data_IF_015679379159
#
_entry.id   IF_015679379159
#
_cell.length_a   1.000
_cell.length_b   1.000
_cell.length_c   1.000
_cell.angle_alpha   90.00
_cell.angle_beta   90.00
_cell.angle_gamma   90.00
#
_symmetry.space_group_name_H-M   'P 1'
#
loop_
_entity.id
_entity.type
_entity.pdbx_description
1 polymer ?
#
# COMPACT_ATOMS: atom_id res chain seq x y z
N UNK A 1 7.81 -6.49 -18.13
CA UNK A 1 7.00 -6.23 -17.11
C UNK A 1 8.12 -6.43 -15.89
N UNK A 2 8.80 -7.38 -15.62
CA UNK A 2 9.62 -8.17 -14.55
C UNK A 2 10.72 -6.43 -14.07
N UNK A 3 10.96 -5.32 -15.07
CA UNK A 3 11.88 -4.60 -15.37
C UNK A 3 11.64 -3.06 -14.26
N UNK A 4 10.06 -3.37 -13.80
CA UNK A 4 9.07 -2.54 -13.18
C UNK A 4 9.66 -2.29 -11.79
N UNK A 5 10.08 -3.75 -11.08
CA UNK A 5 9.89 -4.35 -9.90
C UNK A 5 11.31 -3.99 -8.68
N UNK A 6 12.24 -3.68 -10.31
CA UNK A 6 13.29 -3.56 -9.17
C UNK A 6 14.02 -2.12 -8.93
N UNK A 7 13.92 -2.22 -7.49
CA UNK A 7 14.19 -1.02 -7.33
C UNK A 7 15.91 -0.80 -7.51
N UNK A 8 16.30 -0.02 -8.54
CA UNK A 8 17.34 0.39 -9.07
C UNK A 8 18.68 0.59 -7.55
N UNK A 9 19.54 -0.33 -7.57
CA UNK A 9 20.31 -0.20 -6.14
C UNK A 9 20.84 1.23 -6.23
N UNK A 10 21.17 1.73 -7.43
CA UNK A 10 21.73 2.98 -7.53
C UNK A 10 20.73 4.42 -7.12
N UNK A 11 19.32 4.35 -7.01
CA UNK A 11 18.36 5.10 -6.27
C UNK A 11 18.80 5.52 -4.93
N UNK A 12 19.11 4.82 -4.31
CA UNK A 12 19.11 4.95 -2.72
C UNK A 12 20.81 5.53 -2.59
N UNK A 13 21.14 6.64 -2.92
CA UNK A 13 22.67 7.52 -2.30
C UNK A 13 22.96 7.34 -1.43
N UNK A 14 24.31 7.58 -0.97
CA UNK A 14 24.58 6.94 0.52
C UNK A 14 24.62 8.25 1.18
N UNK A 15 24.86 9.52 -0.46
CA UNK A 15 24.87 10.94 0.27
C UNK A 15 23.99 11.59 0.60
N UNK A 16 22.92 11.02 0.41
CA UNK A 16 21.11 11.39 0.75
C UNK A 16 20.66 11.05 1.97
N UNK A 17 21.48 10.30 2.54
CA UNK A 17 21.10 9.47 3.83
C UNK A 17 21.10 10.35 5.25
N UNK A 18 22.04 11.47 5.23
CA UNK A 18 21.48 13.08 6.05
C UNK A 18 20.34 13.46 6.22
N UNK A 19 19.92 13.60 4.83
CA UNK A 19 18.49 13.76 4.40
C UNK A 19 17.57 13.34 4.72
N UNK A 20 17.10 12.08 4.73
CA UNK A 20 16.47 10.69 4.58
C UNK A 20 16.45 10.88 6.62
N UNK A 21 17.38 10.98 7.07
CA UNK A 21 16.84 11.37 8.58
C UNK A 21 16.99 12.56 8.92
N UNK A 22 16.74 13.27 8.60
CA UNK A 22 16.54 14.67 8.97
C UNK A 22 15.01 15.06 9.47
N UNK A 23 14.86 16.21 10.08
CA UNK A 23 13.36 16.87 10.26
C UNK A 23 13.03 17.09 9.52
N UNK A 24 12.92 17.72 8.21
CA UNK A 24 12.77 18.25 7.11
C UNK A 24 10.89 17.21 6.72
N UNK A 25 10.07 18.28 6.32
CA UNK A 25 8.65 17.54 6.88
C UNK A 25 8.71 15.63 5.61
N UNK A 26 9.05 16.26 4.75
CA UNK A 26 8.72 15.23 3.29
C UNK A 26 9.30 14.02 4.15
N UNK A 27 10.83 14.20 4.59
CA UNK A 27 11.67 12.91 5.00
C UNK A 27 11.20 12.36 6.33
N UNK A 28 10.47 13.01 6.81
CA UNK A 28 9.37 12.58 8.39
C UNK A 28 8.29 11.69 7.83
N UNK A 29 7.28 12.50 6.53
CA UNK A 29 6.40 11.55 6.10
C UNK A 29 7.18 10.64 4.93
N UNK A 30 8.08 10.50 4.24
CA UNK A 30 8.50 9.54 3.49
C UNK A 30 8.75 7.92 5.05
N UNK A 31 9.63 8.17 6.25
CA UNK A 31 9.91 7.71 7.03
C UNK A 31 8.83 6.88 7.66
N UNK A 32 7.85 7.73 8.13
CA UNK A 32 6.71 7.03 8.96
C UNK A 32 5.41 6.30 7.30
N UNK A 33 5.41 6.70 6.38
CA UNK A 33 4.37 6.25 5.32
C UNK A 33 4.20 4.80 5.28
N UNK A 34 5.08 4.24 5.26
CA UNK A 34 5.25 2.36 5.26
C UNK A 34 4.29 1.93 6.50
N UNK A 35 4.05 2.40 7.53
CA UNK A 35 3.27 2.51 8.67
C UNK A 35 1.79 2.26 8.58
N UNK A 36 1.64 2.76 7.04
CA UNK A 36 0.08 3.34 6.42
C UNK A 36 -0.18 1.24 6.31
N UNK A 37 0.57 0.61 5.83
CA UNK A 37 0.64 -0.77 5.71
C UNK A 37 0.03 -1.70 6.72
N UNK A 38 0.76 -1.40 7.96
CA UNK A 38 0.68 -2.33 9.27
C UNK A 38 -0.61 -1.50 9.62
N UNK A 39 -1.00 -0.83 9.71
CA UNK A 39 -2.48 0.31 10.50
C UNK A 39 -3.61 -0.13 9.54
N UNK A 40 -3.58 -0.46 8.10
CA UNK A 40 -4.55 -1.38 7.37
C UNK A 40 -4.15 -2.60 7.42
N UNK A 41 -3.37 -3.27 8.38
CA UNK A 41 -3.47 -4.59 9.05
C UNK A 41 -4.00 -4.87 9.75
N UNK A 42 -3.62 -4.11 10.84
CA UNK A 42 -4.59 -4.23 12.18
C UNK A 42 -5.92 -4.24 11.94
N UNK A 43 -6.11 -2.88 11.31
CA UNK A 43 -7.77 -2.92 10.83
C UNK A 43 -8.34 -3.97 10.52
N UNK A 44 -8.09 -4.44 9.96
CA UNK A 44 -8.46 -5.65 8.79
C UNK A 44 -8.59 -7.02 9.30
N UNK A 45 -7.20 -6.99 10.81
CA UNK A 45 -7.51 -8.41 11.98
C UNK A 45 -8.52 -7.88 12.42
N UNK A 46 -8.69 -6.65 13.29
CA UNK A 46 -9.84 -6.34 13.99
C UNK A 46 -11.20 -6.22 13.02
N UNK A 47 -11.62 -6.20 12.15
CA UNK A 47 -12.57 -6.21 11.54
C UNK A 47 -12.76 -7.57 10.45
N UNK A 48 -12.02 -8.68 10.88
CA UNK A 48 -11.80 -9.50 9.93
C UNK A 48 -13.26 -10.24 9.69
N UNK A 49 -13.52 -10.70 11.01
CA UNK A 49 -15.37 -11.31 11.04
C UNK A 49 -16.60 -10.81 10.43
N UNK A 50 -16.31 -9.54 10.24
CA UNK A 50 -17.10 -8.35 9.23
C UNK A 50 -16.61 -8.33 8.12
N UNK A 51 -15.66 -8.75 7.59
CA UNK A 51 -15.23 -8.92 6.02
C UNK A 51 -15.40 -9.67 5.43
N UNK A 52 -15.28 -10.71 5.82
CA UNK A 52 -16.12 -12.11 5.89
C UNK A 52 -17.71 -12.33 5.07
N UNK A 53 -18.55 -11.32 5.66
CA UNK A 53 -19.88 -10.85 5.62
C UNK A 53 -19.74 -10.57 3.91
N UNK A 54 -18.56 -9.88 3.72
CA UNK A 54 -18.74 -9.31 2.24
C UNK A 54 -18.05 -10.42 1.41
N UNK A 55 -16.91 -11.38 1.56
CA UNK A 55 -16.63 -12.38 1.13
C UNK A 55 -16.03 -13.23 1.89
N UNK A 56 -16.74 -14.43 2.00
CA UNK A 56 -16.00 -15.28 2.64
C UNK A 56 -14.91 -16.14 2.45
N UNK A 57 -15.03 -16.24 0.70
CA UNK A 57 -13.52 -16.73 -0.10
C UNK A 57 -12.29 -16.20 0.21
N UNK A 58 -12.68 -14.98 1.03
CA UNK A 58 -11.18 -14.26 1.22
C UNK A 58 -10.84 -14.44 2.93
N UNK A 59 -9.17 -15.29 3.01
CA UNK A 59 -8.71 -15.23 4.35
C UNK A 59 -8.46 -13.63 4.72
N UNK A 60 -8.95 -13.03 5.34
CA UNK A 60 -8.97 -11.63 5.75
C UNK A 60 -7.82 -12.14 7.01
N UNK A 61 -7.90 -12.48 7.66
CA UNK A 61 -7.04 -12.83 9.10
C UNK A 61 -5.67 -12.78 8.20
N UNK A 62 -5.28 -13.75 7.68
CA UNK A 62 -4.10 -13.72 6.34
C UNK A 62 -3.39 -12.74 5.80
N UNK A 63 -4.28 -11.96 5.32
CA UNK A 63 -4.07 -10.71 4.49
C UNK A 63 -3.60 -9.64 5.60
N UNK A 64 -4.17 -9.56 6.85
CA UNK A 64 -4.18 -8.54 7.79
C UNK A 64 -2.66 -8.75 8.36
N UNK A 65 -2.24 -9.80 8.92
CA UNK A 65 -1.00 -10.53 8.97
C UNK A 65 -0.07 -9.94 8.07
N UNK A 66 -0.43 -9.96 6.62
CA UNK A 66 0.89 -9.81 5.63
C UNK A 66 1.38 -8.20 5.37
N UNK A 67 0.08 -7.49 5.16
CA UNK A 67 0.11 -6.24 5.54
C UNK A 67 0.77 -5.84 6.70
N UNK A 68 0.61 -6.16 7.95
CA UNK A 68 1.17 -5.78 9.32
C UNK A 68 2.96 -5.82 8.90
N UNK A 69 3.16 -7.67 8.10
CA UNK A 69 4.98 -7.99 8.07
C UNK A 69 5.37 -6.83 6.79
N UNK A 70 4.40 -6.62 5.76
CA UNK A 70 4.89 -5.35 4.86
C UNK A 70 5.01 -3.83 5.59
N UNK A 71 4.58 -3.90 6.37
CA UNK A 71 4.35 -2.27 6.92
C UNK A 71 6.23 -2.24 7.52
N UNK A 72 6.74 -3.21 8.15
CA UNK A 72 7.92 -3.62 8.63
C UNK A 72 8.70 -3.85 7.54
N UNK A 73 8.43 -5.13 6.70
CA UNK A 73 9.64 -4.90 5.50
C UNK A 73 9.52 -3.65 4.58
N UNK A 74 8.72 -2.58 4.68
CA UNK A 74 8.80 -1.74 3.64
C UNK A 74 9.94 -0.37 4.41
N UNK A 75 9.62 -0.53 5.95
CA UNK A 75 10.28 0.06 6.92
C UNK A 75 11.70 -0.24 6.58
N UNK A 76 12.21 -1.71 6.82
CA UNK A 76 13.40 -2.04 6.68
C UNK A 76 14.30 -1.62 5.17
N UNK A 77 13.45 -2.12 4.18
CA UNK A 77 14.04 -1.86 3.08
C UNK A 77 14.11 -0.52 2.40
N UNK A 78 13.02 0.50 2.72
CA UNK A 78 13.13 1.54 2.21
C UNK A 78 13.80 2.78 2.90
N UNK A 79 13.59 2.74 4.35
CA UNK A 79 14.21 3.95 5.40
C UNK A 79 15.40 3.31 5.94
N UNK A 80 15.57 1.82 6.59
CA UNK A 80 16.77 1.79 7.45
C UNK A 80 17.53 1.14 6.98
N UNK A 81 17.87 0.69 5.65
CA UNK A 81 18.86 0.24 4.74
C UNK A 81 19.37 1.50 3.71
N UNK A 82 18.61 2.47 3.60
CA UNK A 82 18.85 3.58 2.72
C UNK A 82 20.39 3.74 3.00
N UNK A 83 21.00 3.74 1.36
CA UNK A 83 22.45 3.83 1.53
C UNK A 83 23.26 2.78 1.53
N UNK A 84 22.80 1.60 1.93
CA UNK A 84 23.56 0.18 2.34
C UNK A 84 23.08 -0.88 1.54
N UNK A 85 23.32 -1.88 0.93
CA UNK A 85 23.07 -3.36 0.24
C UNK A 85 22.38 -3.74 1.64
N UNK A 86 21.22 -4.49 1.64
CA UNK A 86 20.36 -4.71 2.61
C UNK A 86 19.56 -6.00 1.72
N UNK A 87 19.07 -7.37 2.28
CA UNK A 87 18.40 -8.63 1.82
C UNK A 87 16.83 -7.68 1.72
N UNK A 88 16.36 -7.00 2.96
CA UNK A 88 14.98 -6.00 2.64
C UNK A 88 14.61 -5.17 1.72
N UNK A 89 15.67 -4.66 0.55
CA UNK A 89 15.31 -4.22 -0.71
C UNK A 89 14.99 -5.16 -1.64
N UNK A 90 15.20 -6.57 -1.80
CA UNK A 90 14.81 -7.31 -2.72
C UNK A 90 13.09 -7.80 -1.91
N UNK A 91 13.30 -8.53 -0.81
CA UNK A 91 12.14 -8.76 -0.36
C UNK A 91 10.93 -7.61 -0.33
N UNK A 92 11.06 -6.39 0.09
CA UNK A 92 9.48 -5.54 0.22
C UNK A 92 9.35 -4.96 -1.45
N UNK A 93 9.99 -5.19 -2.61
CA UNK A 93 9.35 -4.76 -3.77
C UNK A 93 8.48 -6.25 -4.18
N UNK A 94 8.87 -7.23 -4.07
CA UNK A 94 8.22 -8.81 -4.26
C UNK A 94 7.14 -8.73 -2.89
N UNK A 95 7.09 -8.74 -2.03
CA UNK A 95 6.18 -8.73 -1.05
C UNK A 95 5.25 -7.45 -1.25
N UNK A 96 5.66 -6.10 -1.95
CA UNK A 96 4.40 -5.13 -2.21
C UNK A 96 3.78 -5.21 -3.67
N UNK A 97 4.65 -5.82 -4.09
CA UNK A 97 3.53 -6.33 -5.87
C UNK A 97 2.80 -7.61 -5.43
N UNK A 98 2.91 -8.56 -5.03
CA UNK A 98 1.74 -9.97 -4.53
C UNK A 98 0.73 -9.31 -3.50
N UNK A 99 1.41 -8.59 -2.82
CA UNK A 99 0.09 -7.94 -2.42
C UNK A 99 -0.67 -6.73 -2.98
N UNK A 100 -0.26 -5.83 -3.70
CA UNK A 100 -0.94 -5.12 -4.79
C UNK A 100 -1.35 -6.21 -5.94
N UNK A 101 -1.13 -7.16 -6.50
CA UNK A 101 -1.87 -7.69 -7.18
C UNK A 101 -2.86 -8.84 -6.73
N UNK A 102 -2.57 -9.11 -5.26
CA UNK A 102 -3.96 -9.55 -4.86
C UNK A 102 -4.96 -9.02 -4.10
N UNK A 103 -4.94 -7.69 -3.47
CA UNK A 103 -5.29 -6.69 -3.21
C UNK A 103 -6.02 -5.79 -4.32
N UNK A 104 -5.30 -5.39 -5.31
CA UNK A 104 -5.99 -4.40 -6.09
C UNK A 104 -6.52 -5.27 -7.19
N UNK A 105 -6.25 -5.43 -8.37
CA UNK A 105 -6.93 -6.01 -9.40
C UNK A 105 -7.50 -7.89 -8.99
N UNK A 106 -7.43 -8.70 -8.05
CA UNK A 106 -8.14 -9.29 -7.79
C UNK A 106 -9.01 -9.00 -6.72
N UNK A 107 -9.13 -8.15 -6.41
CA UNK A 107 -10.51 -8.31 -5.44
C UNK A 107 -11.45 -7.22 -6.26
N UNK A 108 -10.93 -6.47 -7.18
CA UNK A 108 -11.75 -5.77 -8.37
C UNK A 108 -12.37 -6.95 -9.08
N UNK A 109 -11.93 -7.81 -9.64
CA UNK A 109 -12.32 -8.97 -10.21
C UNK A 109 -13.42 -10.03 -9.25
N UNK A 110 -13.18 -10.15 -8.28
CA UNK A 110 -13.86 -10.74 -7.71
C UNK A 110 -15.02 -9.81 -7.13
N UNK A 111 -14.84 -8.52 -7.21
CA UNK A 111 -16.66 -7.73 -7.21
C UNK A 111 -17.04 -7.59 -8.66
N UNK A 112 -16.28 -7.30 -9.46
CA UNK A 112 -17.01 -7.59 -11.06
C UNK A 112 -17.91 -8.99 -11.21
N UNK A 113 -17.01 -10.21 -10.31
CA UNK A 113 -18.18 -11.22 -10.75
C UNK A 113 -18.71 -11.73 -9.86
N UNK A 114 -18.93 -10.52 -8.81
CA UNK A 114 -20.03 -10.75 -7.82
C UNK A 114 -19.72 -11.48 -7.03
N UNK A 115 -18.99 -11.81 -6.11
CA UNK A 115 -18.26 -13.10 -5.39
C UNK A 115 -18.07 -11.84 -4.08
N UNK A 116 -17.99 -10.53 -3.83
CA UNK A 116 -17.51 -9.65 -3.13
C UNK A 116 -18.73 -8.19 -3.47
N UNK A 117 -19.54 -8.51 -2.82
CA UNK A 117 -20.60 -7.02 -2.60
C UNK A 117 -19.77 -5.88 -2.11
N UNK A 118 -19.64 -4.68 -2.23
CA UNK A 118 -19.10 -3.41 -1.86
C UNK A 118 -19.98 -2.58 -2.43
N UNK A 119 -19.79 -1.53 -1.73
CA UNK A 119 -20.48 -0.26 -2.03
C UNK A 119 -19.58 0.55 -3.82
N UNK A 120 -20.28 0.77 -4.62
CA UNK A 120 -19.91 1.46 -5.98
C UNK A 120 -19.03 2.07 -5.93
N UNK A 121 -19.25 3.85 -4.87
CA UNK A 121 -18.70 4.33 -4.57
C UNK A 121 -17.14 3.63 -3.42
N UNK A 122 -17.23 3.03 -2.88
CA UNK A 122 -15.67 2.26 -1.85
C UNK A 122 -15.33 1.72 -3.50
N UNK A 123 -15.52 1.04 -3.89
CA UNK A 123 -14.61 0.25 -5.19
C UNK A 123 -13.92 0.86 -5.87
N UNK A 124 -15.12 2.02 -6.60
CA UNK A 124 -14.38 3.04 -7.75
C UNK A 124 -13.34 4.15 -6.85
N UNK A 125 -13.27 4.38 -5.67
CA UNK A 125 -11.93 5.11 -4.96
C UNK A 125 -11.30 3.93 -4.72
N UNK A 126 -11.13 2.52 -4.27
CA UNK A 126 -10.27 1.54 -4.43
C UNK A 126 -8.76 1.65 -5.61
N UNK A 127 -10.41 1.66 -6.94
CA UNK A 127 -9.91 1.39 -8.48
C UNK A 127 -9.17 2.75 -8.51
N UNK A 128 -9.34 3.81 -8.32
CA UNK A 128 -8.94 4.94 -8.41
C UNK A 128 -7.47 4.94 -7.46
N UNK A 129 -7.52 5.05 -6.41
CA UNK A 129 -6.29 4.73 -5.37
C UNK A 129 -5.37 3.83 -6.18
N UNK A 130 -5.47 2.40 -6.40
CA UNK A 130 -4.60 1.48 -7.51
C UNK A 130 -4.63 2.20 -8.29
N UNK A 131 -4.80 3.07 -9.50
CA UNK A 131 -4.33 3.71 -10.49
C UNK A 131 -3.45 4.89 -10.16
N UNK A 132 -3.39 5.44 -9.36
CA UNK A 132 -3.06 6.37 -8.76
C UNK A 132 -1.48 5.83 -8.17
N UNK A 133 -1.51 4.89 -7.04
CA UNK A 133 -0.19 4.13 -6.75
C UNK A 133 0.77 3.86 -7.35
N UNK A 134 0.11 3.22 -8.63
CA UNK A 134 0.95 2.92 -9.84
C UNK A 134 1.26 4.09 -10.49
N UNK A 135 0.81 4.80 -10.83
CA UNK A 135 1.33 6.11 -11.42
C UNK A 135 2.31 7.14 -10.58
N UNK A 136 2.42 6.50 -9.33
CA UNK A 136 3.47 7.27 -8.18
C UNK A 136 4.53 7.07 -8.04
N UNK A 137 4.68 5.26 -8.29
CA UNK A 137 5.38 4.63 -8.33
C UNK A 137 6.37 4.63 -9.53
N UNK A 138 5.59 4.27 -10.80
CA UNK A 138 6.76 4.90 -11.80
C UNK A 138 7.07 6.13 -12.24
N UNK A 139 6.22 7.35 -11.46
CA UNK A 139 7.24 8.69 -11.28
C UNK A 139 8.29 8.74 -10.30
N UNK A 140 8.33 7.75 -8.97
CA UNK A 140 9.45 7.58 -8.18
C UNK A 140 10.29 6.77 -8.91
N UNK A 141 9.97 6.07 -9.85
CA UNK A 141 11.08 5.07 -10.35
C UNK A 141 11.57 5.85 -11.70
N UNK A 142 10.84 6.77 -12.63
CA UNK A 142 11.69 7.69 -13.06
C UNK A 142 12.60 8.83 -12.54
N UNK A 143 11.82 9.13 -11.26
CA UNK A 143 12.88 10.29 -10.68
C UNK A 143 14.18 9.76 -10.52
N UNK A 144 14.17 8.33 -10.07
CA UNK A 144 15.49 7.60 -9.33
C UNK A 144 16.60 7.66 -10.58
N UNK A 145 15.76 7.08 -11.77
CA UNK A 145 16.49 6.99 -12.94
C UNK A 145 17.22 8.10 -13.57
N UNK A 146 16.92 9.19 -13.58
CA UNK A 146 17.22 10.81 -14.55
C UNK A 146 18.68 11.08 -14.30
N UNK A 147 19.40 11.61 -15.06
CA UNK A 147 21.14 11.78 -14.99
C UNK A 147 21.43 12.89 -13.88
N UNK A 148 20.44 13.86 -13.78
CA UNK A 148 20.31 14.22 -12.07
C UNK A 148 18.99 14.08 -11.51
N UNK A 149 18.86 13.30 -10.82
CA UNK A 149 17.68 12.59 -10.24
C UNK A 149 17.64 13.46 -8.80
N UNK A 150 16.64 14.06 -8.70
CA UNK A 150 16.05 14.93 -7.55
C UNK A 150 15.29 13.98 -6.32
N UNK A 151 16.37 13.94 -4.77
CA UNK A 151 15.92 13.35 -4.00
C UNK A 151 14.50 13.43 -3.68
N UNK A 152 14.17 14.86 -3.27
CA UNK A 152 12.87 15.48 -2.47
C UNK A 152 11.89 15.00 -3.89
N UNK A 153 11.82 14.88 -5.41
CA UNK A 153 10.80 14.56 -6.12
C UNK A 153 10.26 13.23 -5.84
N UNK A 154 12.08 12.20 -5.67
CA UNK A 154 11.65 10.95 -5.06
C UNK A 154 10.70 10.42 -3.96
N UNK A 155 11.06 10.92 -3.00
CA UNK A 155 10.59 11.14 -2.00
C UNK A 155 9.36 11.18 -1.84
N UNK A 156 8.83 12.44 -2.70
CA UNK A 156 7.40 12.36 -2.62
C UNK A 156 6.81 11.49 -3.32
N UNK A 157 6.76 11.21 -4.83
CA UNK A 157 6.29 10.47 -5.25
C UNK A 157 6.13 8.81 -4.54
N UNK A 158 7.15 8.52 -4.14
CA UNK A 158 7.04 7.52 -2.96
C UNK A 158 6.31 7.28 -1.93
N UNK A 159 6.54 8.74 -1.16
CA UNK A 159 5.42 8.60 0.16
C UNK A 159 3.95 8.11 -0.47
N UNK A 160 3.86 9.33 -1.74
CA UNK A 160 2.54 9.09 -2.68
C UNK A 160 2.10 7.95 -2.80
N UNK A 161 3.00 6.52 -3.02
CA UNK A 161 2.63 5.36 -3.48
C UNK A 161 2.42 4.78 -1.99
N UNK A 162 2.79 4.93 -0.95
CA UNK A 162 2.11 4.50 0.61
C UNK A 162 1.13 5.34 0.72
N UNK A 163 0.46 6.29 0.25
CA UNK A 163 -1.37 6.73 0.35
C UNK A 163 -1.84 5.90 -0.13
N UNK A 164 -1.74 4.42 -0.63
CA UNK A 164 -3.04 3.86 -0.65
C UNK A 164 -3.61 2.61 0.12
N UNK A 165 -2.08 2.44 1.00
CA UNK A 165 -2.25 1.82 2.53
C UNK A 165 -3.80 2.41 3.49
N UNK A 166 -3.56 3.96 3.39
CA UNK A 166 -4.51 5.22 3.83
C UNK A 166 -5.32 4.77 3.36
N UNK A 167 -5.59 5.13 2.23
CA UNK A 167 -7.05 4.70 1.50
C UNK A 167 -7.64 3.45 1.69
N UNK A 168 -6.69 2.10 1.95
CA UNK A 168 -7.56 1.15 2.46
C UNK A 168 -7.92 1.19 3.58
N UNK A 169 -7.30 2.15 5.01
CA UNK A 169 -7.92 2.09 6.06
C UNK A 169 -9.34 2.94 6.08
N UNK A 170 -9.49 3.74 5.30
CA UNK A 170 -10.56 4.13 5.07
C UNK A 170 -11.65 3.16 4.82
N UNK A 171 -11.73 2.84 3.27
CA UNK A 171 -12.22 1.44 3.14
C UNK A 171 -12.55 0.79 3.81
N UNK A 172 -11.73 0.14 5.17
CA UNK A 172 -11.83 -0.82 5.70
C UNK A 172 -13.35 -0.25 7.06
N UNK A 173 -12.37 0.93 7.07
CA UNK A 173 -13.77 1.37 8.33
C UNK A 173 -14.73 2.25 7.59
N UNK A 174 -15.14 2.19 6.03
CA UNK A 174 -16.77 2.38 5.89
C UNK A 174 -17.16 1.36 5.37
N UNK A 175 -16.92 -0.05 4.76
CA UNK A 175 -17.49 -1.08 5.06
C UNK A 175 -17.55 -1.80 6.67
N UNK A 176 -16.65 -1.59 7.68
CA UNK A 176 -16.94 -2.18 9.22
C UNK A 176 -17.98 -1.34 9.46
N UNK A 177 -18.45 0.09 9.12
CA UNK A 177 -19.94 0.65 9.45
C UNK A 177 -20.75 0.52 9.03
N UNK A 178 -20.54 0.31 7.59
CA UNK A 178 -21.78 -0.06 7.16
C UNK A 178 -22.26 -0.99 7.52
N UNK A 179 -21.78 -2.07 7.66
CA UNK A 179 -22.39 -3.24 8.78
C UNK A 179 -22.87 -3.13 9.61
N UNK A 180 -22.64 -2.23 10.44
CA UNK A 180 -23.01 -1.78 11.98
C UNK A 180 -24.11 -1.08 12.24
N UNK A 181 -24.29 -0.06 11.28
CA UNK A 181 -25.73 0.67 11.16
C UNK A 181 -26.27 0.62 9.71
N UNK A 182 -26.14 0.11 8.80
CA UNK A 182 -27.02 -0.12 7.77
C UNK A 182 -27.80 -1.64 7.57
N UNK A 183 -27.60 -1.93 8.58
CA UNK A 183 -28.37 -3.38 9.09
C UNK A 183 -29.72 -3.74 9.17
N UNK A 184 -30.13 -2.97 7.80
CA UNK A 184 -31.91 -3.33 7.30
C UNK A 184 -31.99 -2.87 5.92
N UNK A 185 -31.33 -2.64 5.13
CA UNK A 185 -31.10 -1.55 3.62
C UNK A 185 -30.10 -2.80 2.85
N UNK A 186 -28.67 -3.28 2.69
CA UNK A 186 -28.26 -4.10 2.34
C UNK A 186 -28.81 -5.77 1.81
N UNK A 187 -30.11 -6.22 2.85
CA UNK A 187 -30.66 -7.33 2.38
C UNK A 187 -31.97 -7.21 1.60
N UNK A 188 -32.47 -6.44 0.74
CA UNK A 188 -33.13 -5.72 0.05
C UNK A 188 -32.84 -5.56 -1.45
N UNK A 189 -31.24 -5.47 -1.74
CA UNK A 189 -31.11 -5.26 -2.92
C UNK A 189 -30.83 -6.10 -3.55
#
# INVERSE_FOLDING_TARGET
>A
MLHLVRSDPSADRPEWRPYVFSRHPLAVAYRYSAGGYSFAGLLLLLFADRMRSYDAGVWWCALGMALVVQGAVAYLGDVQSWGRPSVWKQLDPLLASTLFLAFGPWLGARSLLGHFVVPRSTLSLWLAGCALALFAKAKAAQASRRAAPRLEEMLAWHTLWHALPFLAVFCILDLAFMLTFAGSEFARA
#
